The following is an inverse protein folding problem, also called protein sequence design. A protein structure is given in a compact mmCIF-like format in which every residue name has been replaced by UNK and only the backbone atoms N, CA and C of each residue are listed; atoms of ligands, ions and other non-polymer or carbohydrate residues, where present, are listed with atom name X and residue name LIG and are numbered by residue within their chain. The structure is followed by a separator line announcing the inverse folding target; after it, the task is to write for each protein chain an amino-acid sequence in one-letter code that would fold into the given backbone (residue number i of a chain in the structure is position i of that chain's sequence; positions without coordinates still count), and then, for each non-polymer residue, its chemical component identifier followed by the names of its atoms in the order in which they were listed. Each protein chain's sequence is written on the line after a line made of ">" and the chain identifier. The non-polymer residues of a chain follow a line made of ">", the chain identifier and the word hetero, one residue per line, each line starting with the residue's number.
data_IF_968521891893
#
_entry.id   IF_968521891893
#
_cell.length_a   1.000
_cell.length_b   1.000
_cell.length_c   1.000
_cell.angle_alpha   90.00
_cell.angle_beta   90.00
_cell.angle_gamma   90.00
#
_symmetry.space_group_name_H-M   'P 1'
#
loop_
_entity.id
_entity.type
_entity.pdbx_description
1 polymer ?
#
# COMPACT_ATOMS: atom_id res chain seq x y z
N UNK A 1 11.63 13.67 -6.30
CA UNK A 1 13.64 13.06 -4.97
C UNK A 1 13.12 14.01 -3.97
N UNK A 2 13.09 15.35 -4.42
CA UNK A 2 13.51 15.83 -2.41
C UNK A 2 12.90 15.24 -1.54
N UNK A 3 11.46 15.32 -1.48
CA UNK A 3 10.43 14.87 -0.38
C UNK A 3 10.82 13.36 0.65
N UNK A 4 11.46 12.41 -0.25
CA UNK A 4 11.92 11.11 -0.22
C UNK A 4 13.33 11.29 0.76
N UNK A 5 14.36 11.82 0.10
CA UNK A 5 15.44 12.07 0.66
C UNK A 5 15.10 13.17 2.15
N UNK A 6 14.10 14.12 2.27
CA UNK A 6 14.00 14.92 3.84
C UNK A 6 13.48 14.07 4.86
N UNK A 7 12.10 12.94 4.33
CA UNK A 7 11.47 12.19 5.10
C UNK A 7 12.58 10.72 5.66
N UNK A 8 13.43 10.68 5.14
CA UNK A 8 14.86 9.98 5.14
C UNK A 8 15.43 9.92 6.18
N UNK A 9 15.67 11.41 6.04
CA UNK A 9 16.86 12.58 6.68
C UNK A 9 16.14 12.71 7.90
N UNK A 10 15.04 13.40 8.24
CA UNK A 10 14.09 13.38 9.44
C UNK A 10 14.27 12.15 10.20
N UNK A 11 13.75 10.74 10.08
CA UNK A 11 13.82 9.72 10.97
C UNK A 11 14.97 9.25 10.90
N UNK A 12 16.21 9.32 10.12
CA UNK A 12 17.52 9.08 10.86
C UNK A 12 18.07 10.36 11.78
N UNK A 13 17.71 11.49 11.99
CA UNK A 13 17.86 12.76 13.09
C UNK A 13 16.95 12.07 14.22
N UNK A 14 15.51 11.59 14.25
CA UNK A 14 15.01 11.62 15.17
C UNK A 14 14.13 10.26 14.97
N UNK A 15 14.75 9.59 15.43
CA UNK A 15 14.26 7.84 14.87
C UNK A 15 12.86 7.71 15.25
N UNK A 16 12.55 8.29 16.15
CA UNK A 16 11.17 8.30 17.01
C UNK A 16 10.07 8.56 16.08
N UNK A 17 10.03 9.18 15.31
CA UNK A 17 8.99 9.89 14.31
C UNK A 17 9.02 8.40 13.10
N UNK A 18 9.79 7.84 13.14
CA UNK A 18 10.00 7.24 11.79
C UNK A 18 9.14 5.95 11.99
N UNK A 19 8.12 5.72 11.41
CA UNK A 19 6.95 4.45 11.37
C UNK A 19 8.22 3.25 10.89
N UNK A 20 8.27 1.99 11.98
CA UNK A 20 8.76 0.80 11.78
C UNK A 20 7.84 0.16 10.80
N UNK A 21 8.73 -0.52 9.48
CA UNK A 21 8.08 -1.41 8.38
C UNK A 21 7.78 -2.80 8.91
N UNK A 22 8.69 -3.34 9.16
CA UNK A 22 7.97 -4.28 10.29
C UNK A 22 6.55 -4.66 11.57
N UNK A 23 6.45 -3.83 12.10
CA UNK A 23 5.57 -3.85 13.32
C UNK A 23 4.34 -3.37 12.69
N UNK A 24 3.25 -3.70 13.01
CA UNK A 24 1.78 -3.33 12.60
C UNK A 24 1.87 -1.90 12.76
N UNK A 25 0.58 -1.25 12.19
CA UNK A 25 -0.01 -0.14 12.12
C UNK A 25 -0.08 0.39 14.02
N UNK A 26 0.55 1.75 14.79
CA UNK A 26 0.35 1.83 16.46
C UNK A 26 -1.35 2.29 16.68
N UNK A 27 -1.58 3.01 15.55
CA UNK A 27 -2.78 4.06 15.33
C UNK A 27 -3.68 3.27 14.95
N UNK A 28 -5.11 3.23 15.76
CA UNK A 28 -6.68 2.74 15.53
C UNK A 28 -6.40 3.05 13.84
N UNK A 29 -6.88 2.66 12.83
CA UNK A 29 -7.61 2.80 11.54
C UNK A 29 -8.30 3.85 11.39
N UNK A 30 -9.20 3.99 11.98
CA UNK A 30 -10.61 5.02 12.53
C UNK A 30 -10.08 6.31 12.75
N UNK A 31 -9.25 6.21 13.23
CA UNK A 31 -8.54 7.66 14.00
C UNK A 31 -8.40 8.30 12.51
N UNK A 32 -8.88 9.99 13.12
CA UNK A 32 -9.08 11.10 12.14
C UNK A 32 -10.03 10.68 10.86
N UNK A 33 -10.81 9.70 10.81
CA UNK A 33 -11.93 9.56 9.84
C UNK A 33 -13.04 9.48 10.23
N UNK A 34 -14.05 10.78 10.46
CA UNK A 34 -15.25 11.21 11.15
C UNK A 34 -16.84 10.43 10.45
N UNK A 35 -16.66 10.04 8.91
CA UNK A 35 -17.11 9.66 8.39
C UNK A 35 -17.17 8.06 8.48
N UNK A 36 -16.31 7.41 8.36
CA UNK A 36 -15.62 5.48 8.92
C UNK A 36 -14.63 6.30 7.44
N UNK A 37 -14.03 4.79 7.35
CA UNK A 37 -13.25 4.17 6.12
C UNK A 37 -13.66 3.57 5.49
N UNK A 38 -13.94 3.59 4.05
CA UNK A 38 -14.15 2.46 3.22
C UNK A 38 -13.24 0.96 3.01
N UNK A 39 -14.13 0.01 3.55
CA UNK A 39 -12.85 -1.26 3.43
C UNK A 39 -12.96 -2.04 1.76
N UNK A 40 -11.32 -2.34 1.63
CA UNK A 40 -11.05 -2.65 0.29
C UNK A 40 -11.70 -3.79 -0.09
N UNK A 41 -12.48 -4.47 -1.06
CA UNK A 41 -13.24 -5.14 -1.75
C UNK A 41 -12.23 -6.15 -2.77
N UNK A 42 -12.27 -7.30 -2.32
CA UNK A 42 -11.32 -8.86 -2.99
C UNK A 42 -12.50 -8.64 -4.49
N UNK A 43 -12.26 -8.68 -5.18
CA UNK A 43 -13.34 -8.96 -6.55
C UNK A 43 -13.03 -10.42 -7.20
N UNK A 44 -11.26 -10.54 -7.47
CA UNK A 44 -11.47 -12.25 -6.91
C UNK A 44 -11.60 -13.18 -6.36
N UNK A 45 -12.37 -14.39 -6.41
CA UNK A 45 -13.12 -15.60 -5.51
C UNK A 45 -11.32 -16.61 -5.37
N UNK A 46 -11.29 -16.86 -4.23
CA UNK A 46 -10.38 -17.87 -4.01
C UNK A 46 -10.12 -19.31 -4.54
N UNK A 47 -11.47 -19.43 -5.05
CA UNK A 47 -11.48 -20.90 -6.08
C UNK A 47 -10.84 -20.51 -7.51
N UNK A 48 -11.09 -18.71 -8.36
CA UNK A 48 -10.49 -18.92 -9.45
C UNK A 48 -8.79 -18.72 -9.15
N UNK A 49 -8.57 -17.99 -7.94
CA UNK A 49 -6.75 -18.07 -7.69
C UNK A 49 -6.01 -19.22 -7.79
N UNK A 50 -7.36 -20.38 -7.20
CA UNK A 50 -6.37 -21.01 -7.36
C UNK A 50 -6.43 -22.24 -8.45
N UNK A 51 -7.53 -22.23 -9.40
CA UNK A 51 -7.75 -22.70 -10.77
C UNK A 51 -6.57 -22.35 -11.62
N UNK A 52 -5.96 -21.19 -11.34
CA UNK A 52 -5.12 -19.91 -12.20
C UNK A 52 -3.84 -20.43 -11.73
N UNK A 53 -3.48 -21.19 -9.91
CA UNK A 53 -2.53 -20.99 -9.77
C UNK A 53 -1.61 -20.05 -9.41
N UNK A 54 -1.72 -18.72 -8.76
CA UNK A 54 -1.67 -17.91 -8.36
C UNK A 54 -0.43 -18.21 -7.41
N UNK A 55 1.01 -17.73 -7.46
CA UNK A 55 1.60 -17.87 -6.78
C UNK A 55 1.08 -16.86 -5.43
N UNK A 56 1.60 -16.74 -3.98
CA UNK A 56 0.97 -16.75 -2.72
C UNK A 56 1.60 -14.67 -3.13
N UNK A 57 2.03 -14.79 -3.22
CA UNK A 57 2.51 -13.04 -3.58
C UNK A 57 1.51 -12.09 -4.65
N UNK A 58 1.13 -12.78 -5.40
CA UNK A 58 0.22 -12.30 -6.55
C UNK A 58 -1.18 -12.35 -5.58
N UNK A 59 -1.94 -12.88 -4.81
CA UNK A 59 -3.00 -13.31 -4.22
C UNK A 59 -3.40 -12.10 -3.43
N UNK A 60 -3.23 -10.46 -3.78
CA UNK A 60 -3.30 -9.38 -3.41
C UNK A 60 -4.57 -8.82 -4.21
N UNK A 61 -4.96 -7.50 -3.86
CA UNK A 61 -6.38 -7.23 -4.33
C UNK A 61 -6.49 -6.80 -5.80
N UNK A 62 -5.41 -6.90 -6.44
CA UNK A 62 -4.67 -6.83 -7.95
C UNK A 62 -5.47 -8.57 -8.81
N UNK A 63 -5.56 -9.51 -7.71
CA UNK A 63 -5.26 -10.62 -8.61
C UNK A 63 -6.29 -10.61 -9.81
N UNK A 64 -7.63 -10.37 -9.73
CA UNK A 64 -8.45 -10.47 -10.73
C UNK A 64 -7.95 -9.58 -12.12
N UNK A 65 -6.86 -8.36 -12.10
CA UNK A 65 -6.13 -8.29 -13.35
C UNK A 65 -5.42 -8.95 -13.81
N UNK A 66 -4.62 -10.26 -13.15
CA UNK A 66 -3.71 -10.67 -13.14
C UNK A 66 -4.14 -12.03 -14.03
N UNK A 67 -5.49 -12.66 -13.51
CA UNK A 67 -5.82 -13.02 -13.75
C UNK A 67 -6.36 -13.66 -15.54
N UNK A 68 -6.58 -11.89 -15.53
CA UNK A 68 -6.79 -11.46 -17.21
C UNK A 68 -6.03 -11.45 -17.97
N UNK A 69 -4.78 -11.05 -17.70
CA UNK A 69 -3.18 -11.32 -18.04
C UNK A 69 -2.64 -12.53 -18.65
N UNK A 70 -3.28 -13.25 -17.23
CA UNK A 70 -2.67 -15.29 -17.75
C UNK A 70 -3.37 -15.53 -18.82
N UNK A 71 -4.70 -15.49 -18.93
CA UNK A 71 -5.85 -15.76 -19.95
C UNK A 71 -5.73 -15.30 -21.36
N UNK A 72 -5.27 -13.97 -21.46
CA UNK A 72 -4.59 -13.77 -22.60
C UNK A 72 -3.50 -13.90 -23.31
N UNK A 73 -2.61 -14.26 -22.26
CA UNK A 73 -1.66 -14.95 -22.52
C UNK A 73 -1.41 -16.63 -22.85
N UNK A 74 -2.55 -17.33 -22.52
CA UNK A 74 -2.79 -18.51 -23.03
C UNK A 74 -3.87 -18.59 -24.29
N UNK A 75 -4.58 -17.57 -24.63
CA UNK A 75 -5.53 -17.39 -25.49
C UNK A 75 -4.56 -16.62 -27.11
N UNK A 76 -3.33 -16.30 -27.17
CA UNK A 76 -2.48 -15.15 -28.14
C UNK A 76 -1.25 -16.16 -28.03
N UNK A 77 -1.13 -17.07 -27.89
CA UNK A 77 0.04 -17.55 -28.46
C UNK A 77 0.36 -17.93 -29.03
N UNK A 78 1.24 -17.78 -30.45
CA UNK A 78 2.62 -17.24 -29.56
C UNK A 78 3.30 -15.81 -29.80
N UNK A 79 2.13 -15.15 -29.92
CA UNK A 79 2.66 -13.66 -30.33
C UNK A 79 1.83 -12.95 -28.81
N UNK A 80 1.64 -13.65 -28.03
CA UNK A 80 1.32 -12.89 -26.50
C UNK A 80 1.37 -11.64 -26.22
N UNK A 81 3.15 -11.82 -26.27
CA UNK A 81 3.44 -10.75 -25.54
C UNK A 81 3.47 -9.31 -25.87
N UNK A 82 3.33 -9.38 -27.35
CA UNK A 82 2.90 -8.38 -28.26
C UNK A 82 1.09 -7.84 -27.75
N UNK A 83 0.08 -8.57 -27.97
CA UNK A 83 -0.89 -8.66 -27.91
C UNK A 83 -1.49 -8.27 -26.48
N UNK A 84 -0.60 -9.12 -25.90
CA UNK A 84 -0.90 -8.88 -24.38
C UNK A 84 -1.44 -7.13 -23.22
N UNK A 85 0.03 -6.13 -24.31
CA UNK A 85 -0.03 -5.30 -23.72
C UNK A 85 -0.80 -4.48 -22.67
N UNK A 86 -2.79 -3.94 -22.90
CA UNK A 86 -3.45 -3.30 -22.95
C UNK A 86 -3.25 -4.47 -20.95
N UNK A 87 -3.85 -5.60 -21.05
CA UNK A 87 -3.79 -6.10 -19.74
C UNK A 87 -2.84 -6.45 -18.83
N UNK A 88 -2.05 -6.07 -19.54
CA UNK A 88 -0.09 -5.94 -18.66
C UNK A 88 -0.04 -4.64 -18.18
N UNK A 89 -0.35 -3.73 -18.66
CA UNK A 89 -0.56 -2.41 -17.84
C UNK A 89 -1.17 -2.28 -17.13
N UNK A 90 -3.10 -2.78 -17.30
CA UNK A 90 -4.25 -2.59 -16.41
C UNK A 90 -3.37 -3.00 -14.78
N UNK A 91 -2.63 -4.05 -14.82
CA UNK A 91 -2.50 -5.00 -13.65
C UNK A 91 -1.42 -3.90 -12.88
N UNK A 92 -0.45 -4.01 -13.95
CA UNK A 92 0.72 -2.71 -13.67
C UNK A 92 0.07 -1.17 -12.65
N UNK A 93 -1.02 -0.68 -13.74
CA UNK A 93 -1.16 0.48 -12.78
C UNK A 93 -2.40 0.14 -11.59
N UNK A 94 -3.21 -1.18 -11.39
CA UNK A 94 -3.41 -1.56 -9.95
C UNK A 94 -2.75 -1.37 -9.14
N UNK A 95 -1.50 -2.42 -9.63
CA UNK A 95 -0.35 -2.79 -8.43
C UNK A 95 0.12 -1.00 -8.04
N UNK A 96 0.28 -0.81 -9.20
CA UNK A 96 0.89 1.15 -8.23
C UNK A 96 0.21 1.81 -7.47
N UNK A 97 -1.48 1.49 -8.11
CA UNK A 97 -2.35 2.38 -7.06
C UNK A 97 -2.35 1.48 -6.03
N UNK A 98 -2.03 0.10 -5.78
CA UNK A 98 -1.86 -0.14 -4.07
C UNK A 98 -0.90 0.23 -3.50
N UNK A 99 0.36 0.10 -4.13
CA UNK A 99 1.74 0.80 -3.62
C UNK A 99 1.73 2.24 -3.06
N UNK A 100 0.86 2.71 -3.48
CA UNK A 100 0.39 4.29 -3.65
C UNK A 100 0.05 4.38 -1.86
N UNK A 101 -1.23 3.67 -2.05
CA UNK A 101 -2.71 3.06 -0.60
C UNK A 101 -1.07 2.62 0.44
N UNK A 102 -0.29 2.34 0.30
CA UNK A 102 0.60 1.81 1.31
C UNK A 102 1.71 2.38 1.68
N UNK A 103 2.02 3.41 0.77
CA UNK A 103 2.89 4.66 1.15
C UNK A 103 1.88 5.87 1.46
N UNK A 104 0.48 6.25 1.26
CA UNK A 104 -0.50 7.02 2.14
C UNK A 104 -0.46 6.66 3.96
N UNK A 105 -0.19 5.14 3.75
CA UNK A 105 -0.48 4.63 5.26
C UNK A 105 0.97 4.98 5.82
N UNK A 106 1.83 4.67 5.66
CA UNK A 106 3.50 4.92 5.98
C UNK A 106 3.55 6.47 6.44
N UNK A 107 2.93 7.29 5.54
CA UNK A 107 2.96 9.16 5.70
C UNK A 107 2.31 9.27 6.60
N UNK A 108 0.73 8.77 7.00
CA UNK A 108 -0.02 9.09 7.73
C UNK A 108 0.69 8.56 9.14
N UNK A 109 1.31 7.26 9.42
CA UNK A 109 1.80 7.09 11.07
C UNK A 109 2.93 7.75 11.07
N UNK A 110 3.81 8.21 10.47
CA UNK A 110 4.95 9.16 10.28
C UNK A 110 4.34 10.89 11.24
N UNK A 111 3.60 11.45 10.43
CA UNK A 111 2.99 12.79 10.74
C UNK A 111 1.45 12.24 12.29
N UNK A 112 1.31 11.14 11.95
CA UNK A 112 0.26 10.64 13.56
C UNK A 112 1.58 10.55 14.34
N UNK A 113 3.02 10.32 14.78
CA UNK A 113 3.70 10.32 15.77
C UNK A 113 4.37 11.79 15.78
N UNK A 114 4.49 11.91 15.02
CA UNK A 114 5.05 13.83 14.61
C UNK A 114 4.26 14.52 15.64
N UNK A 115 2.97 14.23 15.46
CA UNK A 115 1.55 14.81 16.02
C UNK A 115 1.54 14.81 18.03
N UNK A 116 2.17 13.49 18.04
CA UNK A 116 2.29 13.25 19.41
C UNK A 116 3.67 13.46 20.11
N UNK A 117 4.27 13.17 19.51
CA UNK A 117 5.86 14.41 20.23
C UNK A 117 5.52 15.39 20.23
N UNK A 118 5.17 16.36 19.68
CA UNK A 118 4.66 17.58 19.66
C UNK A 118 3.38 18.14 20.99
N UNK A 119 2.54 17.11 21.23
CA UNK A 119 1.77 17.10 21.96
C UNK A 119 2.73 16.73 23.57
N UNK A 120 3.52 16.02 23.63
CA UNK A 120 4.02 15.49 24.91
C UNK A 120 5.01 16.77 25.59
N UNK A 121 6.06 17.41 24.00
CA UNK A 121 6.66 18.70 24.70
C UNK A 121 5.75 19.82 25.07
N UNK A 122 5.15 20.21 24.50
CA UNK A 122 3.67 20.98 25.27
C UNK A 122 3.25 20.73 26.03
N UNK A 123 2.68 18.96 26.78
CA UNK A 123 2.35 18.81 28.13
C UNK A 123 3.44 19.20 29.00
N UNK A 124 4.37 18.93 28.67
CA UNK A 124 5.75 18.98 29.66
C UNK A 124 6.21 20.51 29.87
N UNK A 125 6.30 21.25 28.72
CA UNK A 125 6.42 22.71 29.00
C UNK A 125 4.84 23.78 29.80
N UNK A 126 4.24 22.76 29.81
CA UNK A 126 2.71 23.23 30.48
C UNK A 126 2.86 22.92 32.29
N UNK A 127 3.66 21.62 32.48
CA UNK A 127 4.01 21.04 33.72
C UNK A 127 4.84 21.65 34.14
N UNK A 128 5.86 22.18 33.87
CA UNK A 128 6.89 23.04 34.28
C UNK A 128 6.45 24.59 34.66
#
# INVERSE_FOLDING_TARGET
>A
MGQWWSSAYEGWMDPSIRPDRQRPPLFDPLYGFPRGRKKRQMIATDEEMDAWKLEYRDRDYCAHFYINHRRCLDNNRPFAYWNCKHERHELTKCEWEDMVLRVKEFERERRLLKKEKMLKEKQAAAAA
#
